data_IF_586998805909
#
_entry.id   IF_586998805909
#
_cell.length_a   1.000
_cell.length_b   1.000
_cell.length_c   1.000
_cell.angle_alpha   90.00
_cell.angle_beta   90.00
_cell.angle_gamma   90.00
#
_symmetry.space_group_name_H-M   'P 1'
#
loop_
_entity.id
_entity.type
_entity.pdbx_description
1 polymer ?
#
# COMPACT_ATOMS: atom_id res chain seq x y z
N UNK A 1 15.43 -13.54 -7.38
CA UNK A 1 14.26 -12.87 -7.19
C UNK A 1 13.99 -12.78 -8.68
N UNK A 2 13.01 -12.74 -9.73
CA UNK A 2 12.85 -12.61 -11.36
C UNK A 2 12.69 -11.58 -11.68
N UNK A 3 13.79 -10.87 -12.94
CA UNK A 3 13.31 -9.82 -13.59
C UNK A 3 12.20 -9.10 -13.23
N UNK A 4 10.79 -9.55 -13.45
CA UNK A 4 9.63 -9.39 -13.47
C UNK A 4 9.49 -8.87 -12.07
N UNK A 5 10.09 -9.33 -11.13
CA UNK A 5 9.31 -8.51 -9.90
C UNK A 5 10.41 -7.41 -9.50
N UNK A 6 12.01 -7.56 -9.63
CA UNK A 6 12.62 -6.56 -9.79
C UNK A 6 11.88 -5.01 -10.44
N UNK A 7 11.50 -5.40 -11.94
CA UNK A 7 10.72 -4.59 -12.59
C UNK A 7 9.48 -3.41 -12.50
N UNK A 8 8.78 -4.65 -11.06
CA UNK A 8 7.45 -4.03 -10.53
C UNK A 8 7.54 -2.96 -9.77
N UNK A 9 8.86 -3.45 -8.73
CA UNK A 9 9.26 -2.55 -7.77
C UNK A 9 10.01 -1.30 -8.07
N UNK A 10 10.62 -1.49 -9.18
CA UNK A 10 11.89 -0.09 -9.41
C UNK A 10 10.49 0.41 -9.84
N UNK A 11 9.51 0.29 -11.15
CA UNK A 11 8.54 1.07 -11.91
C UNK A 11 7.86 1.89 -10.78
N UNK A 12 7.34 0.91 -9.56
CA UNK A 12 6.63 1.82 -8.76
C UNK A 12 7.23 2.55 -7.65
N UNK A 13 8.32 2.39 -7.72
CA UNK A 13 9.13 2.68 -5.88
C UNK A 13 8.87 4.43 -6.18
N UNK A 14 8.82 5.12 -7.02
CA UNK A 14 9.34 6.26 -6.63
C UNK A 14 7.31 7.02 -5.96
N UNK A 15 6.31 6.01 -6.51
CA UNK A 15 4.67 6.40 -6.44
C UNK A 15 4.86 6.19 -4.54
N UNK A 16 5.63 4.72 -4.70
CA UNK A 16 5.47 4.60 -3.00
C UNK A 16 6.19 4.98 -2.11
N UNK A 17 7.42 5.71 -2.18
CA UNK A 17 8.44 7.10 -1.64
C UNK A 17 7.41 8.16 -1.10
N UNK A 18 6.42 8.50 -2.65
CA UNK A 18 5.91 9.99 -2.04
C UNK A 18 4.61 9.81 -1.51
N UNK A 19 4.30 8.33 -1.18
CA UNK A 19 3.31 8.07 -0.18
C UNK A 19 3.89 8.17 1.18
N UNK A 20 5.32 7.71 1.42
CA UNK A 20 5.64 7.89 3.04
C UNK A 20 5.63 8.60 2.90
N UNK A 21 6.31 9.91 2.25
CA UNK A 21 6.78 11.24 2.56
C UNK A 21 5.15 11.92 2.63
N UNK A 22 4.40 11.90 2.25
CA UNK A 22 3.03 12.29 2.39
C UNK A 22 2.65 12.04 3.67
N UNK A 23 2.32 10.56 3.78
CA UNK A 23 1.41 9.90 4.90
C UNK A 23 2.26 8.97 5.81
N UNK A 24 3.76 9.27 5.46
CA UNK A 24 4.61 8.47 6.70
C UNK A 24 4.12 6.76 6.28
N UNK A 25 3.58 6.14 5.80
CA UNK A 25 3.37 4.80 5.69
C UNK A 25 4.57 4.36 4.60
N UNK A 26 5.70 3.57 5.18
CA UNK A 26 6.90 3.16 4.58
C UNK A 26 6.40 2.26 2.64
N UNK A 27 6.98 2.73 2.28
CA UNK A 27 7.43 2.54 0.56
C UNK A 27 7.29 0.94 0.62
N UNK A 28 8.04 0.63 1.47
CA UNK A 28 8.22 -1.00 0.94
C UNK A 28 6.51 -1.89 1.23
N UNK A 29 6.39 -1.35 2.56
CA UNK A 29 4.59 -1.59 2.86
C UNK A 29 3.60 -1.64 1.23
N UNK A 30 4.05 -0.53 1.15
CA UNK A 30 2.95 -0.01 -0.33
C UNK A 30 3.78 -0.87 -1.37
N UNK A 31 4.50 -0.74 -1.23
CA UNK A 31 5.11 -1.50 -2.88
C UNK A 31 5.01 -3.47 -2.51
N UNK A 32 5.21 -3.92 -1.29
CA UNK A 32 4.84 -4.97 -1.20
C UNK A 32 3.50 -5.81 -0.94
N UNK A 33 2.61 -4.65 -0.78
CA UNK A 33 1.37 -5.35 -0.65
C UNK A 33 0.62 -4.63 -2.19
N UNK A 34 1.36 -4.03 -3.00
CA UNK A 34 0.91 -3.73 -4.46
C UNK A 34 0.89 -4.66 -5.20
N UNK A 35 2.50 -5.61 -5.16
CA UNK A 35 2.46 -6.70 -5.30
C UNK A 35 2.38 -7.88 -5.07
N UNK A 36 1.78 -8.35 -3.92
CA UNK A 36 0.85 -9.57 -3.19
C UNK A 36 -0.32 -9.42 -3.73
N UNK A 37 -1.15 -7.96 -3.42
CA UNK A 37 -2.83 -7.99 -4.03
C UNK A 37 -2.85 -8.06 -5.61
N UNK A 38 -2.24 -7.82 -6.25
CA UNK A 38 -2.14 -7.47 -7.81
C UNK A 38 -1.27 -8.50 -8.70
N UNK A 39 -0.83 -9.82 -7.97
CA UNK A 39 0.06 -10.55 -8.39
C UNK A 39 1.27 -9.88 -9.40
N UNK A 40 1.79 -8.48 -8.67
CA UNK A 40 2.77 -8.19 -9.68
C UNK A 40 2.22 -7.61 -10.72
N UNK A 41 0.45 -6.95 -10.85
CA UNK A 41 -0.34 -6.03 -11.63
C UNK A 41 -0.60 -6.67 -12.66
N UNK A 42 -0.65 -8.30 -12.67
CA UNK A 42 -1.19 -8.95 -13.69
C UNK A 42 -2.61 -9.53 -13.78
N UNK A 43 -3.21 -9.31 -12.07
CA UNK A 43 -4.60 -9.52 -12.00
C UNK A 43 -5.30 -8.64 -13.00
N UNK A 44 -6.75 -9.13 -13.02
CA UNK A 44 -7.43 -8.62 -13.59
C UNK A 44 -7.98 -7.37 -13.44
N UNK A 45 -8.04 -7.04 -11.98
CA UNK A 45 -8.65 -5.69 -11.12
C UNK A 45 -7.04 -4.72 -11.32
N UNK A 46 -6.08 -4.84 -11.60
CA UNK A 46 -5.15 -4.13 -11.61
C UNK A 46 -4.85 -3.71 -12.81
N UNK A 47 -4.99 -4.88 -14.54
CA UNK A 47 -4.68 -4.59 -15.81
C UNK A 47 -5.70 -4.17 -16.07
N UNK A 48 -6.24 -4.34 -15.68
CA UNK A 48 -7.94 -3.65 -16.60
C UNK A 48 -8.85 -2.43 -15.89
N UNK A 49 -8.32 -2.86 -14.66
CA UNK A 49 -9.20 -1.30 -13.85
C UNK A 49 -8.60 -0.64 -12.56
N UNK A 50 -7.11 -0.59 -12.83
CA UNK A 50 -5.99 -0.17 -12.43
C UNK A 50 -6.75 -0.25 -10.58
N UNK A 51 -6.94 -1.49 -10.07
CA UNK A 51 -7.22 -1.54 -8.94
C UNK A 51 -6.09 -2.47 -8.35
N UNK A 52 -4.81 -1.97 -7.58
CA UNK A 52 -3.59 -3.16 -7.51
C UNK A 52 -3.64 -3.50 -6.18
N UNK A 53 -5.11 -2.92 -4.99
CA UNK A 53 -4.83 -3.26 -3.95
C UNK A 53 -6.27 -4.37 -3.71
N UNK A 54 -6.77 -4.87 -4.40
CA UNK A 54 -8.37 -5.02 -4.38
C UNK A 54 -8.95 -4.28 -3.57
N UNK A 55 -9.39 -3.45 -3.59
CA UNK A 55 -9.95 -2.73 -2.45
C UNK A 55 -11.27 -2.96 -3.37
N UNK A 56 -12.33 -2.98 -1.93
CA UNK A 56 -14.08 -3.10 -2.13
C UNK A 56 -14.52 -1.57 -2.45
N UNK A 57 -15.61 -1.55 -3.38
CA UNK A 57 -16.26 -0.44 -3.45
C UNK A 57 -16.86 0.32 -1.67
N UNK A 58 -17.27 -0.30 -0.69
CA UNK A 58 -18.01 0.04 0.23
C UNK A 58 -18.68 0.99 0.11
N UNK A 59 -19.54 1.37 1.42
CA UNK A 59 -20.38 2.33 1.25
C UNK A 59 -20.27 3.40 1.15
N UNK A 60 -18.85 3.96 1.18
CA UNK A 60 -18.15 5.58 0.95
C UNK A 60 -17.69 5.91 -0.27
N UNK A 61 -17.65 5.09 -1.42
CA UNK A 61 -17.06 4.89 -2.61
C UNK A 61 -18.25 5.41 -3.46
N UNK A 62 -17.81 6.64 -3.76
CA UNK A 62 -18.95 7.23 -5.26
C UNK A 62 -18.61 7.18 -6.89
N UNK A 63 -17.36 6.32 -6.98
CA UNK A 63 -16.95 6.57 -8.27
C UNK A 63 -17.29 5.22 -8.89
N UNK A 64 -16.68 4.82 -10.09
CA UNK A 64 -16.87 3.74 -10.88
C UNK A 64 -16.66 2.00 -10.17
N UNK A 65 -17.39 0.80 -9.85
CA UNK A 65 -17.20 0.17 -9.67
C UNK A 65 -17.18 -1.35 -10.73
N UNK A 66 -16.61 -2.24 -10.71
CA UNK A 66 -16.38 -3.47 -11.47
C UNK A 66 -16.77 -4.67 -10.12
N UNK A 67 -17.80 -5.51 -10.59
CA UNK A 67 -18.40 -6.91 -10.04
C UNK A 67 -17.49 -7.81 -10.03
N UNK A 68 -16.85 -8.65 -9.09
CA UNK A 68 -15.87 -9.67 -9.39
C UNK A 68 -16.16 -10.57 -8.36
N UNK A 69 -15.88 -12.11 -8.28
CA UNK A 69 -15.69 -13.05 -7.75
C UNK A 69 -14.51 -12.72 -6.68
N UNK A 70 -14.77 -12.53 -4.94
CA UNK A 70 -13.88 -12.39 -3.94
C UNK A 70 -13.35 -13.56 -3.60
N UNK A 71 -12.39 -14.06 -2.88
CA UNK A 71 -11.53 -14.72 -2.55
C UNK A 71 -12.58 -16.00 -1.53
N UNK A 72 -13.49 -15.59 -1.54
CA UNK A 72 -14.75 -16.46 -0.57
C UNK A 72 -15.83 -17.07 -1.74
N UNK A 73 -15.39 -16.54 -2.89
CA UNK A 73 -16.35 -17.38 -3.78
C UNK A 73 -17.50 -16.38 -4.11
N UNK A 74 -17.41 -14.98 -3.13
CA UNK A 74 -19.01 -14.26 -3.54
C UNK A 74 -18.95 -12.95 -4.56
N UNK A 75 -19.56 -13.19 -5.09
CA UNK A 75 -19.59 -11.82 -5.84
C UNK A 75 -20.14 -10.13 -4.64
N UNK A 76 -18.41 -9.22 -5.77
CA UNK A 76 -18.13 -7.85 -4.92
C UNK A 76 -18.20 -7.08 -5.76
N UNK A 77 -18.55 -5.80 -5.63
CA UNK A 77 -18.13 -4.51 -5.71
C UNK A 77 -16.62 -4.21 -5.84
N UNK A 78 -15.71 -3.86 -6.69
CA UNK A 78 -14.48 -3.41 -6.13
C UNK A 78 -14.68 -2.15 -7.25
N UNK A 79 -13.40 -1.15 -6.47
CA UNK A 79 -12.93 -0.16 -6.81
C UNK A 79 -12.15 0.35 -8.15
N UNK A 80 -13.22 0.99 -9.32
CA UNK A 80 -11.94 1.74 -10.92
C UNK A 80 -11.47 2.66 -10.27
N UNK A 81 -10.22 2.67 -10.76
CA UNK A 81 -9.34 4.07 -10.82
C UNK A 81 -9.29 4.59 -12.10
N UNK A 82 -9.22 5.94 -12.22
CA UNK A 82 -8.32 6.05 -13.92
C UNK A 82 -7.25 5.99 -13.91
N UNK A 83 -5.99 5.55 -12.89
CA UNK A 83 -4.48 5.60 -13.23
C UNK A 83 -4.29 4.51 -11.79
N UNK A 84 -3.16 4.09 -12.36
CA UNK A 84 -2.01 3.60 -11.15
C UNK A 84 -1.97 4.35 -9.92
N UNK A 85 -1.58 5.60 -10.08
CA UNK A 85 -1.59 6.63 -8.79
C UNK A 85 -2.80 6.69 -8.21
N UNK A 86 -3.93 7.15 -8.64
CA UNK A 86 -5.29 6.79 -8.30
C UNK A 86 -5.20 5.51 -7.17
N UNK A 87 -4.73 4.36 -7.91
CA UNK A 87 -5.09 3.66 -6.65
C UNK A 87 -3.95 3.99 -5.58
N UNK A 88 -2.83 4.04 -5.78
CA UNK A 88 -1.99 4.07 -4.52
C UNK A 88 -2.24 5.07 -3.56
N UNK A 89 -2.76 6.22 -4.35
CA UNK A 89 -3.35 7.24 -3.05
C UNK A 89 -4.38 6.95 -2.53
N UNK A 90 -5.32 6.32 -3.03
CA UNK A 90 -6.29 5.51 -2.58
C UNK A 90 -6.15 4.54 -1.08
N UNK A 91 -4.95 3.75 -1.52
CA UNK A 91 -4.78 3.16 -0.82
C UNK A 91 -3.95 3.34 0.63
N UNK A 92 -3.47 4.88 0.70
CA UNK A 92 -2.87 5.57 1.67
C UNK A 92 -4.18 5.61 2.27
N UNK A 93 -5.24 6.28 1.78
CA UNK A 93 -6.35 7.00 2.32
C UNK A 93 -6.93 5.71 2.77
N UNK A 94 -6.76 4.75 2.52
CA UNK A 94 -7.18 3.36 3.38
C UNK A 94 -6.82 3.06 4.63
N UNK A 95 -5.59 3.32 4.42
CA UNK A 95 -4.67 3.41 5.97
C UNK A 95 -5.33 4.43 6.94
N UNK A 96 -5.77 5.40 6.64
CA UNK A 96 -5.96 6.70 7.19
C UNK A 96 -6.70 6.43 8.41
N UNK A 97 -7.65 5.27 8.22
CA UNK A 97 -9.15 5.17 8.83
C UNK A 97 -8.30 4.82 10.27
N UNK A 98 -9.61 4.99 11.05
CA UNK A 98 -9.34 5.23 12.39
C UNK A 98 -8.50 3.53 13.13
N UNK A 99 -9.10 2.61 12.42
CA UNK A 99 -8.70 1.12 12.64
C UNK A 99 -7.36 0.52 12.44
N UNK A 100 -6.09 1.17 11.40
CA UNK A 100 -5.12 1.58 11.47
C UNK A 100 -4.63 2.40 12.18
N UNK A 101 -4.63 3.29 13.11
CA UNK A 101 -4.01 4.40 13.86
C UNK A 101 -2.75 3.83 14.65
N UNK A 102 -2.94 2.37 14.85
CA UNK A 102 -1.74 2.47 15.87
C UNK A 102 -0.73 2.27 15.45
N UNK A 103 -0.55 1.62 13.64
CA UNK A 103 0.53 1.73 12.36
C UNK A 103 1.47 3.37 12.82
N UNK A 104 0.74 4.02 12.92
CA UNK A 104 1.43 5.36 12.90
C UNK A 104 2.26 5.81 14.18
N UNK A 105 1.78 4.95 15.42
CA UNK A 105 3.13 4.78 16.32
C UNK A 105 4.53 4.52 15.90
N UNK A 106 4.71 4.21 14.92
CA UNK A 106 5.80 3.80 14.51
C UNK A 106 6.28 4.16 13.79
N UNK A 107 7.58 4.13 12.98
CA UNK A 107 8.38 5.15 12.82
C UNK A 107 7.90 4.50 11.58
N UNK A 108 7.97 5.23 10.04
CA UNK A 108 7.64 5.29 8.52
C UNK A 108 9.06 4.36 7.68
N UNK A 109 9.62 3.96 8.39
CA UNK A 109 10.92 2.85 8.74
C UNK A 109 10.93 1.43 9.30
N UNK A 110 10.18 1.57 10.46
CA UNK A 110 9.58 0.48 10.64
C UNK A 110 8.55 -0.96 10.03
N UNK A 111 8.90 -1.26 9.50
CA UNK A 111 7.96 -2.37 8.17
C UNK A 111 7.57 -3.25 8.75
N UNK A 112 8.32 -3.53 10.02
CA UNK A 112 7.68 -5.17 10.64
C UNK A 112 7.27 -4.59 11.82
N UNK A 113 6.72 -3.67 12.31
CA UNK A 113 5.80 -2.77 13.04
C UNK A 113 4.59 -2.84 12.36
N UNK A 114 4.74 -2.22 11.27
CA UNK A 114 3.59 -1.96 10.35
C UNK A 114 3.20 -3.09 10.11
N UNK A 115 3.78 -4.33 9.25
CA UNK A 115 3.17 -4.96 8.85
C UNK A 115 2.20 -5.83 10.14
N UNK A 116 2.53 -5.89 11.38
CA UNK A 116 1.91 -6.61 12.54
C UNK A 116 0.49 -6.00 12.91
N UNK A 117 0.80 -4.81 12.94
CA UNK A 117 -0.25 -3.82 13.01
C UNK A 117 -1.39 -3.66 11.86
N UNK A 118 -0.69 -3.45 10.72
CA UNK A 118 -1.78 -3.55 9.68
C UNK A 118 -2.64 -4.95 9.59
N UNK A 119 -1.98 -6.51 9.76
CA UNK A 119 -2.62 -7.59 10.23
C UNK A 119 -3.43 -7.80 11.40
N UNK A 120 -3.26 -6.80 12.34
CA UNK A 120 -4.10 -6.91 13.60
C UNK A 120 -5.00 -5.75 13.29
N UNK A 121 -5.23 -5.08 12.49
CA UNK A 121 -6.29 -3.78 12.38
C UNK A 121 -6.76 -4.84 11.25
N UNK A 122 -7.21 -5.46 10.98
CA UNK A 122 -8.41 -6.87 10.12
C UNK A 122 -7.92 -6.19 8.69
N UNK A 123 -6.96 -5.91 8.18
CA UNK A 123 -6.61 -5.41 6.61
C UNK A 123 -6.40 -6.92 5.80
N UNK A 124 -6.03 -8.42 6.67
CA UNK A 124 -6.10 -9.62 5.89
C UNK A 124 -6.59 -10.58 6.63
N UNK A 125 -7.59 -11.39 6.93
CA UNK A 125 -7.96 -12.94 7.13
C UNK A 125 -6.76 -13.85 7.59
N UNK A 126 -5.63 -13.99 7.01
CA UNK A 126 -4.53 -14.51 6.56
C UNK A 126 -4.15 -13.92 7.90
N UNK A 127 -3.42 -15.46 8.80
CA UNK A 127 -2.82 -15.18 9.77
C UNK A 127 -1.31 -15.05 10.03
N UNK A 128 -0.85 -15.55 8.74
CA UNK A 128 0.30 -15.25 8.47
C UNK A 128 0.82 -14.11 7.56
N UNK A 129 -0.07 -13.17 7.19
CA UNK A 129 -0.04 -12.02 6.30
C UNK A 129 1.36 -11.03 6.67
N UNK A 130 1.38 -10.83 7.86
CA UNK A 130 2.38 -9.66 8.61
C UNK A 130 3.79 -10.79 7.97
N UNK A 131 3.68 -12.22 8.51
CA UNK A 131 4.80 -12.80 8.49
C UNK A 131 5.46 -12.65 6.93
N UNK A 132 4.31 -12.63 5.87
CA UNK A 132 4.57 -13.10 4.67
C UNK A 132 5.30 -11.25 4.28
N UNK A 133 4.36 -10.42 4.17
CA UNK A 133 5.20 -9.05 4.20
C UNK A 133 6.36 -8.69 4.70
N UNK A 134 6.90 -9.20 5.59
CA UNK A 134 7.95 -8.66 7.09
C UNK A 134 9.19 -9.89 5.57
N UNK A 135 8.88 -10.67 5.70
CA UNK A 135 9.83 -11.70 4.86
C UNK A 135 10.03 -11.79 3.47
N UNK A 136 8.88 -11.00 2.76
CA UNK A 136 8.99 -10.37 1.23
C UNK A 136 9.99 -9.18 1.30
N UNK A 137 9.39 -8.21 1.69
CA UNK A 137 10.60 -6.94 2.00
C UNK A 137 11.65 -6.81 2.39
N UNK A 138 11.89 -8.21 3.52
CA UNK A 138 13.59 -8.88 3.27
C UNK A 138 14.16 -9.18 2.29
N UNK A 139 13.49 -10.56 1.64
CA UNK A 139 13.97 -11.44 0.71
C UNK A 139 14.64 -10.25 -0.78
N UNK A 140 13.67 -9.32 -0.81
CA UNK A 140 13.18 -8.04 -2.37
C UNK A 140 13.86 -6.99 -1.90
N UNK A 141 14.25 -6.75 -0.23
CA UNK A 141 15.46 -5.50 0.22
C UNK A 141 14.54 -3.77 -0.07
N UNK A 142 12.97 -4.24 0.01
CA UNK A 142 12.28 -3.31 -0.30
C UNK A 142 12.37 -2.09 0.29
N UNK A 143 13.17 -2.02 1.73
CA UNK A 143 13.36 -1.20 2.91
C UNK A 143 14.64 -0.20 2.61
N UNK A 144 15.38 -0.68 1.44
CA UNK A 144 16.27 0.41 1.10
C UNK A 144 14.99 1.80 0.10
N UNK A 145 13.81 1.58 -0.07
CA UNK A 145 12.73 2.64 -0.51
C UNK A 145 12.62 3.41 0.71
N UNK A 146 12.23 3.08 1.97
CA UNK A 146 12.03 3.74 3.08
C UNK A 146 13.31 4.54 3.40
N UNK A 147 14.73 4.21 3.33
CA UNK A 147 15.59 5.04 3.87
C UNK A 147 15.96 6.01 2.35
N UNK A 148 15.42 6.05 1.29
CA UNK A 148 15.60 6.86 -0.17
C UNK A 148 14.40 7.47 0.27
N UNK A 149 13.17 7.84 1.03
CA UNK A 149 12.41 8.55 1.21
C UNK A 149 12.49 9.80 2.08
N UNK A 150 13.37 9.32 3.59
CA UNK A 150 13.86 10.31 4.24
C UNK A 150 14.82 10.71 3.45
N UNK A 151 15.73 10.29 2.81
CA UNK A 151 16.67 11.26 2.12
C UNK A 151 15.57 12.62 1.01
N UNK A 152 14.85 11.61 0.16
CA UNK A 152 14.33 12.77 -0.46
C UNK A 152 13.45 13.43 0.06
N UNK A 153 12.46 13.27 1.71
CA UNK A 153 11.97 14.44 1.98
C UNK A 153 13.00 15.48 2.71
N UNK A 154 14.08 14.98 3.38
CA UNK A 154 15.33 16.34 3.81
C UNK A 154 15.62 16.73 2.43
N UNK A 155 15.74 16.02 1.11
CA UNK A 155 16.00 17.22 -0.22
C UNK A 155 15.22 17.98 -0.32
N UNK A 156 14.17 18.03 -0.34
CA UNK A 156 12.73 18.92 0.05
C UNK A 156 12.00 19.26 0.75
N UNK A 157 12.91 19.68 2.02
CA UNK A 157 12.39 20.56 3.22
C UNK A 157 11.34 20.02 3.94
N UNK A 158 10.83 18.65 3.46
CA UNK A 158 9.59 18.70 4.27
C UNK A 158 10.00 17.31 5.03
N UNK A 159 8.66 17.46 6.01
CA UNK A 159 8.52 16.09 7.19
C UNK A 159 8.08 15.38 6.63
N UNK A 160 8.34 13.86 6.85
CA UNK A 160 7.61 12.50 6.72
C UNK A 160 6.07 12.68 7.23
N UNK A 161 5.42 12.57 5.99
CA UNK A 161 3.64 12.16 6.94
C UNK A 161 3.10 13.67 6.87
N UNK A 162 4.05 14.84 5.94
CA UNK A 162 3.28 16.18 6.26
C UNK A 162 1.55 16.36 6.24
N UNK A 163 1.00 15.65 5.50
CA UNK A 163 -0.20 16.02 5.13
C UNK A 163 -0.96 15.24 6.21
N UNK A 164 -0.69 14.13 6.91
CA UNK A 164 -1.34 13.74 8.07
C UNK A 164 -1.10 14.37 9.45
N UNK A 165 0.13 15.29 9.34
CA UNK A 165 -0.17 16.03 10.83
C UNK A 165 -0.67 17.32 10.35
N UNK A 166 -0.64 17.74 8.96
CA UNK A 166 -1.68 19.01 8.53
C UNK A 166 -2.62 18.36 9.06
N UNK A 167 -3.67 16.89 8.57
CA UNK A 167 -4.79 17.20 9.16
C UNK A 167 -5.21 16.81 10.77
N UNK A 168 -4.50 16.78 11.55
CA UNK A 168 -4.08 16.13 12.63
C UNK A 168 -4.75 17.57 13.43
N UNK A 169 -4.27 18.76 13.10
CA UNK A 169 -4.15 20.13 13.24
C UNK A 169 -5.67 21.10 13.22
#
# INVERSE_FOLDING_TARGET
>A
MSAVKEDFYEKYAQLAIDQQIKYGIPASITLQQMALESGHGKSDLAANYNNYFGVKAGSSWKGPTVMKVDDHNYPEAFRVYGSVEESVENHSKVLMASRYRNCFNYSSTDYQNWAVQIRAAGYASDKTYAQKLINLIGENQLYKYDQMALEQARQRGVEIGYIRADASN
#
